data_IF_595524636265
#
_entry.id   IF_595524636265
#
_cell.length_a   1.000
_cell.length_b   1.000
_cell.length_c   1.000
_cell.angle_alpha   90.00
_cell.angle_beta   90.00
_cell.angle_gamma   90.00
#
_symmetry.space_group_name_H-M   'P 1'
#
loop_
_entity.id
_entity.type
_entity.pdbx_description
1 polymer ?
#
# COMPACT_ATOMS: atom_id res chain seq x y z
N UNK A 1 -1.30 -26.48 -13.93
CA UNK A 1 -1.01 -24.67 -13.54
C UNK A 1 -1.46 -23.42 -14.26
N UNK A 2 -2.06 -23.16 -14.01
CA UNK A 2 -2.87 -22.12 -14.03
C UNK A 2 -1.77 -20.96 -14.95
N UNK A 3 -2.67 -20.51 -16.25
CA UNK A 3 -1.63 -19.18 -16.82
C UNK A 3 -1.59 -18.02 -15.63
N UNK A 4 -0.29 -17.47 -15.33
CA UNK A 4 -0.23 -16.00 -14.82
C UNK A 4 -1.23 -15.48 -15.40
N UNK A 5 -1.42 -14.41 -14.17
CA UNK A 5 -2.65 -13.55 -14.43
C UNK A 5 -3.78 -13.64 -15.56
N UNK A 6 -3.96 -14.47 -15.81
CA UNK A 6 -5.62 -14.87 -16.68
C UNK A 6 -6.70 -14.37 -15.43
N UNK A 7 -7.26 -13.15 -15.85
CA UNK A 7 -8.28 -12.91 -15.00
C UNK A 7 -9.74 -13.31 -15.57
N UNK A 8 -10.33 -14.13 -14.95
CA UNK A 8 -11.53 -14.61 -15.12
C UNK A 8 -12.89 -13.00 -15.30
N UNK A 9 -14.09 -13.81 -15.51
CA UNK A 9 -14.91 -12.77 -15.52
C UNK A 9 -15.50 -12.47 -14.27
N UNK A 10 -16.06 -11.34 -13.70
CA UNK A 10 -16.29 -10.74 -12.86
C UNK A 10 -17.93 -11.20 -12.36
N UNK A 11 -18.48 -11.84 -12.94
CA UNK A 11 -19.76 -12.93 -13.27
C UNK A 11 -19.12 -14.92 -12.46
N UNK A 12 -18.33 -14.67 -12.84
CA UNK A 12 -17.93 -16.09 -12.82
C UNK A 12 -16.93 -16.46 -10.97
N UNK A 13 -16.95 -15.02 -10.24
CA UNK A 13 -16.09 -14.94 -9.14
C UNK A 13 -17.19 -15.45 -8.06
N UNK A 14 -16.26 -16.69 -6.73
CA UNK A 14 -16.97 -17.18 -5.80
C UNK A 14 -17.53 -16.37 -5.02
N UNK A 15 -18.10 -16.62 -4.56
CA UNK A 15 -18.79 -15.80 -3.15
C UNK A 15 -17.54 -15.53 -2.36
N UNK A 16 -17.21 -16.06 -1.80
CA UNK A 16 -15.74 -16.02 -1.02
C UNK A 16 -14.30 -16.96 -1.64
N UNK A 17 -13.74 -16.61 -0.95
CA UNK A 17 -12.19 -16.66 -1.61
C UNK A 17 -12.22 -18.25 -1.13
N UNK A 18 -11.51 -18.54 -2.08
CA UNK A 18 -10.91 -20.40 -1.99
C UNK A 18 -9.84 -20.81 -1.26
N UNK A 19 -9.05 -20.04 -0.34
CA UNK A 19 -8.16 -19.66 0.91
C UNK A 19 -9.45 -19.63 1.69
N UNK A 20 -9.32 -19.66 3.03
CA UNK A 20 -10.28 -19.04 4.14
C UNK A 20 -9.00 -18.05 4.65
N UNK A 21 -9.80 -17.60 5.67
CA UNK A 21 -8.94 -16.49 5.92
C UNK A 21 -9.68 -15.68 7.63
N UNK A 22 -8.98 -15.30 8.66
CA UNK A 22 -9.98 -15.48 9.72
C UNK A 22 -9.94 -12.80 9.47
N UNK A 23 -9.67 -12.81 9.14
CA UNK A 23 -9.81 -11.40 8.93
C UNK A 23 -11.23 -10.52 9.49
N UNK A 24 -12.25 -11.05 9.32
CA UNK A 24 -13.40 -10.60 9.68
C UNK A 24 -13.47 -11.12 10.90
N UNK A 25 -12.98 -11.90 11.43
CA UNK A 25 -12.89 -11.81 13.11
C UNK A 25 -11.93 -11.36 13.60
N UNK A 26 -11.29 -10.67 13.32
CA UNK A 26 -10.07 -10.04 14.00
C UNK A 26 -10.24 -8.47 14.53
N UNK A 27 -9.83 -8.44 16.07
CA UNK A 27 -10.40 -7.28 16.20
C UNK A 27 -9.42 -6.29 15.87
N UNK A 28 -10.71 -5.23 16.06
CA UNK A 28 -10.48 -3.97 15.17
C UNK A 28 -10.15 -2.70 16.27
N UNK A 29 -9.77 -1.48 15.73
CA UNK A 29 -9.68 0.01 16.71
C UNK A 29 -10.60 0.93 15.70
N UNK A 30 -10.89 1.81 16.02
CA UNK A 30 -10.81 2.99 15.99
C UNK A 30 -10.26 4.36 16.54
N UNK A 31 -9.35 4.87 16.02
CA UNK A 31 -8.53 5.41 16.08
C UNK A 31 -8.15 7.07 15.37
N UNK A 32 -8.59 7.89 16.26
CA UNK A 32 -8.86 9.24 15.81
C UNK A 32 -7.28 9.92 15.57
N UNK A 33 -7.23 10.53 14.57
CA UNK A 33 -5.65 11.30 13.97
C UNK A 33 -5.87 12.37 13.73
N UNK A 34 -5.05 13.02 14.34
CA UNK A 34 -5.15 14.41 14.30
C UNK A 34 -3.76 15.31 13.57
N UNK A 35 -3.93 15.78 12.07
CA UNK A 35 -2.95 16.63 11.35
C UNK A 35 -3.15 17.77 10.67
N UNK A 36 -2.42 18.94 10.82
CA UNK A 36 -2.78 19.84 9.98
C UNK A 36 -3.27 19.91 8.89
N UNK A 37 -3.13 19.38 8.37
CA UNK A 37 -3.38 18.95 6.55
C UNK A 37 -4.41 18.54 6.09
N UNK A 38 -4.92 17.49 7.08
CA UNK A 38 -6.52 16.70 7.02
C UNK A 38 -7.41 16.85 8.08
N UNK A 39 -6.99 17.36 8.79
CA UNK A 39 -7.87 17.58 10.06
C UNK A 39 -7.83 16.56 10.90
N UNK A 40 -8.96 16.30 11.75
CA UNK A 40 -9.35 14.88 13.14
C UNK A 40 -9.47 14.06 11.90
N UNK A 41 -9.56 12.78 11.58
CA UNK A 41 -10.20 11.65 10.96
C UNK A 41 -9.93 9.91 11.35
N UNK A 42 -11.08 9.33 11.30
CA UNK A 42 -11.07 8.06 12.09
C UNK A 42 -10.41 7.62 11.32
N UNK A 43 -9.44 6.52 11.88
CA UNK A 43 -8.87 5.62 11.45
C UNK A 43 -9.23 4.23 11.92
N UNK A 44 -9.49 3.80 10.71
CA UNK A 44 -10.19 1.86 11.22
C UNK A 44 -8.54 0.88 10.99
N UNK A 45 -8.43 0.45 11.98
CA UNK A 45 -7.30 -0.12 12.60
C UNK A 45 -7.45 -1.88 13.04
N UNK A 46 -6.98 -2.90 11.89
CA UNK A 46 -7.35 -4.22 12.43
C UNK A 46 -5.76 -4.44 13.42
N UNK A 47 -6.31 -5.07 14.39
CA UNK A 47 -5.11 -5.24 15.37
C UNK A 47 -5.13 -7.35 15.93
N UNK A 48 -3.50 -7.88 15.48
CA UNK A 48 -3.71 -8.96 16.09
C UNK A 48 -2.53 -9.22 16.75
N UNK A 49 -2.67 -10.36 17.64
CA UNK A 49 -1.84 -10.87 18.44
C UNK A 49 -0.57 -9.91 19.30
N UNK A 50 0.30 -10.59 19.88
CA UNK A 50 1.02 -10.12 20.90
C UNK A 50 2.75 -9.76 20.81
N UNK A 51 3.80 -9.02 21.18
CA UNK A 51 4.94 -9.10 21.02
C UNK A 51 5.28 -7.24 20.32
N UNK A 52 6.56 -7.47 19.78
CA UNK A 52 6.70 -6.15 19.26
C UNK A 52 6.22 -5.69 18.37
N UNK A 53 5.40 -4.11 17.99
CA UNK A 53 4.35 -3.49 17.03
C UNK A 53 5.12 -3.52 15.61
N UNK A 54 4.16 -4.15 14.76
CA UNK A 54 4.56 -4.17 13.51
C UNK A 54 3.11 -3.45 12.64
N UNK A 55 3.23 -2.43 11.94
CA UNK A 55 2.78 -1.66 11.18
C UNK A 55 2.63 -2.11 9.60
N UNK A 56 1.23 -2.24 9.17
CA UNK A 56 1.09 -2.72 7.41
C UNK A 56 0.46 -1.65 6.49
N UNK A 57 0.85 -1.05 6.21
CA UNK A 57 0.55 -0.31 5.22
C UNK A 57 0.12 -0.51 3.97
N UNK A 58 -0.61 -0.34 3.18
CA UNK A 58 -1.45 -1.20 1.93
C UNK A 58 -1.57 -0.01 0.69
N UNK A 59 -1.45 -0.95 -0.54
CA UNK A 59 -1.48 -0.03 -1.27
C UNK A 59 -2.68 1.08 -1.67
N UNK A 60 -2.61 1.29 -3.18
CA UNK A 60 -3.74 2.33 -3.74
C UNK A 60 -5.15 1.13 -3.97
N UNK A 61 -6.15 1.92 -3.78
CA UNK A 61 -7.28 0.83 -4.01
C UNK A 61 -7.51 -0.26 -3.20
N UNK A 62 -6.77 -0.45 -2.26
CA UNK A 62 -7.12 -1.59 -1.65
C UNK A 62 -6.96 -0.88 0.16
N UNK A 63 -7.19 -1.95 0.98
CA UNK A 63 -7.67 -1.61 2.36
C UNK A 63 -6.25 -2.79 3.26
N UNK A 64 -6.80 -2.39 4.23
CA UNK A 64 -6.20 -3.59 5.92
C UNK A 64 -6.55 -5.07 4.80
N UNK A 65 -7.57 -5.29 4.11
CA UNK A 65 -8.19 -6.48 3.96
C UNK A 65 -6.91 -7.11 2.55
N UNK A 66 -6.04 -6.37 1.88
CA UNK A 66 -5.04 -6.72 1.57
C UNK A 66 -4.08 -8.09 2.03
N UNK A 67 -4.05 -7.74 3.53
CA UNK A 67 -2.71 -8.09 4.46
C UNK A 67 -3.68 -9.89 5.23
N UNK A 68 -5.15 -9.68 4.51
CA UNK A 68 -5.67 -10.90 5.13
C UNK A 68 -5.17 -12.87 5.86
N UNK A 69 -4.11 -12.93 4.66
CA UNK A 69 -3.41 -14.44 4.90
C UNK A 69 -1.92 -14.01 5.49
N UNK A 70 -1.69 -12.62 5.81
CA UNK A 70 -0.21 -12.63 6.66
C UNK A 70 -0.12 -12.18 7.58
N UNK A 71 -1.16 -11.35 8.31
CA UNK A 71 -1.95 -10.92 9.62
C UNK A 71 -2.01 -12.18 10.78
N UNK A 72 -2.69 -13.01 10.38
CA UNK A 72 -2.20 -14.63 11.36
C UNK A 72 -0.71 -14.76 11.68
N UNK A 73 0.04 -15.58 10.73
CA UNK A 73 1.17 -15.93 10.82
C UNK A 73 2.28 -14.45 11.78
N UNK A 74 2.04 -13.46 10.84
CA UNK A 74 2.91 -12.52 11.45
C UNK A 74 2.43 -11.96 13.22
N UNK A 75 1.53 -12.34 12.95
CA UNK A 75 0.86 -11.94 14.52
C UNK A 75 1.21 -12.94 15.80
N UNK A 76 1.80 -14.02 15.48
CA UNK A 76 2.41 -14.79 16.32
C UNK A 76 3.65 -14.26 16.74
N UNK A 77 4.19 -13.66 16.01
CA UNK A 77 5.72 -12.79 16.73
C UNK A 77 5.53 -11.32 17.11
N UNK A 78 4.48 -10.55 16.44
CA UNK A 78 4.51 -9.54 16.66
C UNK A 78 2.91 -9.06 17.08
N UNK A 79 2.60 -7.92 17.41
CA UNK A 79 1.47 -7.03 17.33
C UNK A 79 1.63 -6.52 16.03
N UNK A 80 0.36 -7.24 15.45
CA UNK A 80 0.10 -6.22 14.02
C UNK A 80 -1.10 -5.26 14.17
N UNK A 81 -0.74 -4.26 13.36
CA UNK A 81 -1.19 -2.68 13.01
C UNK A 81 -1.48 -2.56 11.80
N UNK A 82 -2.38 -3.16 11.12
CA UNK A 82 -2.70 -3.05 9.72
C UNK A 82 -4.21 -1.87 9.70
N UNK A 83 -4.14 -0.80 9.56
CA UNK A 83 -4.72 0.44 9.11
C UNK A 83 -5.41 0.41 7.79
N UNK A 84 -6.84 1.16 7.70
CA UNK A 84 -7.14 1.58 6.41
C UNK A 84 -6.57 3.25 6.38
N UNK A 85 -5.53 3.47 5.05
CA UNK A 85 -5.72 4.66 5.35
C UNK A 85 -6.76 5.61 4.68
N UNK A 86 -6.39 6.80 4.84
CA UNK A 86 -7.47 8.00 4.51
C UNK A 86 -8.59 7.65 3.18
N UNK A 87 -9.91 7.33 3.92
CA UNK A 87 -10.68 6.80 2.49
C UNK A 87 -10.75 5.68 1.89
N UNK A 88 -9.59 4.55 2.43
CA UNK A 88 -9.99 3.88 2.06
C UNK A 88 -10.68 2.69 3.17
N UNK A 89 -10.74 1.59 2.70
CA UNK A 89 -11.57 0.54 3.63
C UNK A 89 -12.58 1.43 4.38
N UNK A 90 -12.95 1.65 5.73
CA UNK A 90 -13.47 1.66 6.72
C UNK A 90 -13.06 3.37 7.53
N UNK A 91 -12.00 3.64 7.02
CA UNK A 91 -11.19 4.92 7.59
C UNK A 91 -12.38 5.73 7.16
N UNK A 92 -12.21 7.08 7.62
CA UNK A 92 -12.84 8.17 6.96
C UNK A 92 -11.83 9.23 6.09
N UNK A 93 -12.91 9.90 4.78
CA UNK A 93 -12.46 9.89 3.73
C UNK A 93 -12.05 11.95 4.03
N UNK A 94 -10.70 12.53 4.17
CA UNK A 94 -10.89 13.71 4.33
C UNK A 94 -11.24 14.65 2.96
N UNK A 95 -11.66 16.15 3.25
CA UNK A 95 -12.41 16.95 2.74
C UNK A 95 -10.79 17.32 1.48
N UNK A 96 -9.61 17.16 1.95
CA UNK A 96 -8.20 18.02 1.65
C UNK A 96 -7.79 16.85 0.74
N UNK A 97 -7.17 17.42 0.13
CA UNK A 97 -5.96 16.30 -1.21
C UNK A 97 -5.09 15.68 -0.48
N UNK A 98 -4.67 14.55 -0.81
CA UNK A 98 -3.95 13.05 -0.05
C UNK A 98 -2.70 13.66 -0.64
N UNK A 99 -1.29 14.89 -0.43
CA UNK A 99 -0.23 14.82 -1.20
C UNK A 99 0.63 13.52 -0.67
N UNK A 100 1.48 13.44 -0.77
CA UNK A 100 2.22 12.90 -0.06
C UNK A 100 3.11 13.30 1.04
N UNK A 101 3.20 14.31 1.60
CA UNK A 101 3.48 15.29 2.64
C UNK A 101 2.20 15.13 3.87
N UNK A 102 1.14 15.53 3.28
CA UNK A 102 -0.12 15.07 4.06
C UNK A 102 -0.31 13.99 4.83
N UNK A 103 0.07 12.86 3.23
CA UNK A 103 -0.34 11.35 4.13
C UNK A 103 1.33 10.89 4.59
N UNK A 104 2.39 11.35 4.59
CA UNK A 104 3.23 11.14 5.66
C UNK A 104 3.29 12.00 6.97
N UNK A 105 2.63 13.08 7.63
CA UNK A 105 2.14 13.76 8.46
C UNK A 105 1.01 12.85 8.92
N UNK A 106 -0.03 12.55 8.45
CA UNK A 106 -0.81 11.63 8.96
C UNK A 106 -0.58 10.19 9.17
N UNK A 107 0.57 9.44 8.58
CA UNK A 107 1.18 7.96 8.92
C UNK A 107 2.15 8.55 10.29
N UNK A 108 2.56 9.66 10.38
CA UNK A 108 3.56 9.64 11.15
C UNK A 108 2.57 9.90 12.70
N UNK A 109 1.60 10.70 12.64
CA UNK A 109 0.40 11.14 13.96
C UNK A 109 -0.34 9.93 14.03
N UNK A 110 -0.47 8.71 13.29
CA UNK A 110 -1.07 7.70 13.32
C UNK A 110 -0.40 6.50 14.48
N UNK A 111 0.91 6.64 13.96
CA UNK A 111 1.98 5.52 15.03
C UNK A 111 1.71 6.03 16.28
N UNK A 112 1.91 7.45 16.46
CA UNK A 112 1.94 7.94 17.91
C UNK A 112 0.60 7.88 18.86
N UNK A 113 -0.84 8.01 17.58
CA UNK A 113 -2.26 7.86 18.18
C UNK A 113 -2.20 6.41 18.98
N UNK A 114 -1.48 5.38 17.83
CA UNK A 114 -1.40 3.99 18.38
C UNK A 114 -0.50 4.03 19.42
N UNK A 115 0.62 4.38 19.76
CA UNK A 115 1.30 4.48 21.23
C UNK A 115 2.99 3.55 20.33
N UNK A 116 2.97 3.14 19.64
CA UNK A 116 3.65 2.06 18.68
C UNK A 116 4.73 2.94 17.84
N UNK A 117 5.82 4.22 18.49
CA UNK A 117 6.70 4.95 17.52
C UNK A 117 8.06 3.83 17.38
N UNK A 118 8.62 4.08 16.51
CA UNK A 118 9.93 2.48 16.55
C UNK A 118 9.50 1.45 16.52
N UNK A 119 7.94 1.21 15.51
CA UNK A 119 7.51 0.30 15.48
C UNK A 119 8.29 -0.49 13.91
N UNK A 120 8.35 -1.86 13.94
CA UNK A 120 8.63 -2.17 12.38
C UNK A 120 7.53 -2.02 11.06
N UNK A 121 7.59 -1.82 10.12
CA UNK A 121 6.73 -1.55 9.02
C UNK A 121 6.84 -2.41 7.72
N UNK A 122 5.54 -2.67 7.24
CA UNK A 122 5.84 -3.47 5.72
C UNK A 122 4.70 -2.63 4.99
N UNK A 123 5.35 -2.04 4.15
CA UNK A 123 4.19 -0.90 3.41
C UNK A 123 4.59 -1.69 1.70
N UNK A 124 3.23 -2.04 1.15
CA UNK A 124 2.95 -2.21 -0.02
C UNK A 124 2.42 -1.26 -1.21
N UNK A 125 2.93 -0.98 -2.43
CA UNK A 125 2.87 -0.52 -3.59
C UNK A 125 2.43 1.56 -2.55
N UNK A 126 1.75 1.63 -3.07
CA UNK A 126 1.84 3.26 -2.62
C UNK A 126 2.21 3.28 -1.35
N UNK A 127 1.63 2.82 -0.39
CA UNK A 127 1.78 2.06 1.27
C UNK A 127 3.43 2.08 1.62
N UNK A 128 4.04 1.58 0.43
CA UNK A 128 5.61 1.35 0.57
C UNK A 128 6.61 2.58 0.30
N UNK A 129 5.33 3.20 -1.34
CA UNK A 129 6.37 4.50 -1.64
C UNK A 129 6.27 5.92 -0.13
N UNK A 130 4.60 5.55 0.42
CA UNK A 130 4.80 6.76 1.53
C UNK A 130 5.75 6.07 2.94
N UNK A 131 5.71 5.44 3.46
CA UNK A 131 6.57 4.60 4.44
C UNK A 131 8.40 4.81 4.02
N UNK A 132 8.17 4.98 2.32
CA UNK A 132 9.81 5.29 2.66
C UNK A 132 10.28 6.81 2.61
N UNK A 133 9.08 7.38 2.54
CA UNK A 133 9.17 9.05 2.45
C UNK A 133 8.92 9.34 4.12
N UNK A 134 8.19 8.40 4.47
CA UNK A 134 8.13 8.42 5.91
C UNK A 134 9.22 8.44 7.05
N UNK A 135 10.17 7.60 6.66
CA UNK A 135 11.46 7.11 7.08
C UNK A 135 12.59 8.59 6.82
N UNK A 136 12.57 8.82 5.58
CA UNK A 136 13.35 10.03 4.90
C UNK A 136 12.78 11.51 6.20
N UNK A 137 11.51 11.60 6.55
CA UNK A 137 10.98 13.13 7.30
C UNK A 137 11.30 12.69 8.43
N UNK A 138 11.18 11.45 9.25
CA UNK A 138 10.74 11.02 10.42
C UNK A 138 11.14 10.11 10.80
N UNK A 139 13.09 9.65 10.67
CA UNK A 139 13.96 8.83 10.95
C UNK A 139 13.39 7.78 12.61
N UNK A 140 12.61 8.68 13.15
CA UNK A 140 12.57 7.97 14.93
C UNK A 140 10.81 7.05 14.40
N UNK A 141 10.01 7.24 13.45
CA UNK A 141 8.69 6.61 13.69
C UNK A 141 9.05 5.12 13.44
N UNK A 142 9.87 5.22 12.43
CA UNK A 142 10.17 2.79 12.58
C UNK A 142 11.29 3.03 12.57
N UNK A 143 12.03 1.76 13.38
CA UNK A 143 12.75 0.60 13.56
C UNK A 143 13.18 -0.05 12.19
N UNK A 144 12.59 -0.32 11.19
CA UNK A 144 13.00 -1.15 10.52
C UNK A 144 11.90 -1.01 9.19
N UNK A 145 12.30 -0.80 7.79
CA UNK A 145 10.80 -0.53 6.83
C UNK A 145 11.22 -2.28 5.95
N UNK A 146 10.44 -2.66 5.67
CA UNK A 146 9.93 -3.71 3.90
C UNK A 146 9.61 -2.71 3.39
N UNK A 147 9.53 -2.65 2.01
CA UNK A 147 8.80 -2.67 0.86
C UNK A 147 8.25 -3.31 0.03
N UNK A 148 7.36 -3.50 -0.29
CA UNK A 148 7.05 -4.54 -1.21
C UNK A 148 6.59 -4.02 -2.64
N UNK A 149 7.29 -3.59 -3.97
CA UNK A 149 6.35 -2.94 -4.98
C UNK A 149 6.35 -1.51 -4.54
N UNK A 150 7.52 -0.64 -4.22
CA UNK A 150 6.50 0.46 -4.36
C UNK A 150 6.88 1.04 -5.19
N UNK A 151 5.95 2.24 -6.00
CA UNK A 151 6.03 2.78 -7.25
C UNK A 151 7.40 4.39 -6.41
N UNK A 152 7.40 5.40 -7.07
CA UNK A 152 8.21 6.37 -6.90
C UNK A 152 8.84 6.67 -7.54
N UNK A 153 9.28 5.67 -8.70
CA UNK A 153 10.25 6.19 -9.85
C UNK A 153 9.46 6.70 -10.74
N UNK A 154 9.93 8.14 -11.37
CA UNK A 154 9.32 8.75 -12.38
C UNK A 154 9.34 7.81 -13.51
N UNK A 155 7.80 7.84 -14.47
CA UNK A 155 7.69 7.65 -16.01
C UNK A 155 7.01 8.20 -16.94
N UNK A 156 7.15 7.83 -17.67
CA UNK A 156 6.22 8.90 -19.02
C UNK A 156 5.12 8.49 -18.39
N UNK A 157 4.50 6.90 -18.57
CA UNK A 157 3.09 6.67 -18.03
C UNK A 157 2.29 7.24 -17.08
N UNK A 158 3.14 7.79 -15.48
CA UNK A 158 2.84 8.52 -14.66
C UNK A 158 2.82 10.04 -14.93
N UNK A 159 3.89 10.80 -16.14
CA UNK A 159 3.88 12.33 -16.44
C UNK A 159 2.17 12.16 -16.98
N UNK A 160 1.93 11.31 -18.44
CA UNK A 160 0.97 10.83 -18.78
C UNK A 160 -0.82 10.85 -17.75
N UNK A 161 -0.33 10.30 -16.88
CA UNK A 161 -1.67 9.84 -15.65
C UNK A 161 -1.67 11.42 -15.01
N UNK A 162 -0.71 12.10 -14.64
CA UNK A 162 -0.34 12.83 -13.97
C UNK A 162 -1.24 14.52 -14.41
N UNK A 163 -0.57 14.30 -15.88
CA UNK A 163 -1.21 15.71 -16.75
C UNK A 163 -2.86 15.22 -17.16
N UNK A 164 -2.94 13.96 -16.99
CA UNK A 164 -4.55 14.31 -17.53
C UNK A 164 -5.51 14.20 -16.31
N UNK A 165 -4.86 13.98 -15.10
CA UNK A 165 -5.52 13.69 -13.74
C UNK A 165 -6.04 15.52 -13.37
N UNK A 166 -4.57 16.61 -13.62
CA UNK A 166 -4.39 17.74 -13.40
C UNK A 166 -5.17 18.73 -14.36
N UNK A 167 -6.21 17.93 -15.77
CA UNK A 167 -7.21 18.76 -16.39
C UNK A 167 -8.55 18.80 -15.69
N UNK A 168 -8.94 20.14 -16.13
CA UNK A 168 -10.26 20.49 -15.72
C UNK A 168 -11.24 18.80 -15.93
N UNK A 169 -11.94 18.63 -15.03
CA UNK A 169 -13.26 17.63 -15.21
C UNK A 169 -12.94 16.26 -15.16
N UNK A 170 -11.52 15.81 -15.52
CA UNK A 170 -10.91 14.81 -15.60
C UNK A 170 -11.08 14.13 -14.21
N UNK A 171 -10.99 13.94 -13.00
CA UNK A 171 -11.22 13.63 -12.02
C UNK A 171 -12.73 13.27 -11.76
N UNK A 172 -14.00 14.49 -11.94
CA UNK A 172 -15.33 14.07 -11.96
C UNK A 172 -15.34 12.96 -13.23
N UNK A 173 -14.86 12.67 -14.39
CA UNK A 173 -15.28 11.69 -15.34
C UNK A 173 -14.55 10.25 -14.72
N UNK A 174 -13.10 10.50 -14.12
CA UNK A 174 -12.61 9.41 -13.48
C UNK A 174 -13.93 8.60 -12.44
N UNK A 175 -14.08 9.21 -11.40
CA UNK A 175 -14.94 9.15 -10.42
C UNK A 175 -16.34 8.76 -10.79
N UNK A 176 -17.01 9.26 -11.78
CA UNK A 176 -18.47 9.03 -12.99
C UNK A 176 -17.90 7.55 -13.54
N UNK A 177 -17.03 7.26 -13.82
CA UNK A 177 -16.34 5.90 -14.46
C UNK A 177 -16.36 4.56 -13.34
N UNK A 178 -15.74 5.12 -12.36
CA UNK A 178 -15.79 4.11 -11.12
C UNK A 178 -16.85 3.89 -10.48
N UNK A 179 -17.67 4.81 -10.71
CA UNK A 179 -18.73 4.80 -9.79
C UNK A 179 -20.24 4.16 -10.55
N UNK A 180 -19.59 3.85 -11.55
CA UNK A 180 -20.95 3.11 -12.56
C UNK A 180 -21.22 2.04 -12.10
N UNK A 181 -20.16 0.81 -11.74
CA UNK A 181 -19.72 -0.66 -11.11
C UNK A 181 -17.86 -0.54 -10.29
N UNK A 182 -18.27 -0.17 -9.21
CA UNK A 182 -16.92 -0.16 -8.18
C UNK A 182 -16.70 -1.15 -7.63
N UNK A 183 -17.10 -2.51 -7.92
CA UNK A 183 -16.53 -3.29 -7.60
C UNK A 183 -16.03 -4.44 -8.62
N UNK A 184 -16.76 -3.91 -9.95
CA UNK A 184 -16.39 -4.53 -11.22
C UNK A 184 -14.82 -3.90 -11.33
N UNK A 185 -14.99 -3.02 -10.93
CA UNK A 185 -13.21 -1.43 -11.23
C UNK A 185 -12.32 -2.08 -9.95
N UNK A 186 -12.73 -2.65 -9.33
CA UNK A 186 -11.72 -2.97 -8.33
C UNK A 186 -11.27 -4.29 -8.66
N UNK A 187 -12.38 -5.49 -9.48
CA UNK A 187 -12.01 -6.61 -9.73
C UNK A 187 -11.18 -6.20 -11.28
N UNK A 188 -11.55 -5.46 -11.74
CA UNK A 188 -10.33 -5.50 -12.92
C UNK A 188 -8.99 -4.76 -12.64
N UNK A 189 -8.65 -4.39 -11.87
CA UNK A 189 -7.38 -3.50 -11.71
C UNK A 189 -6.75 -3.79 -10.43
N UNK A 190 -7.02 -5.01 -10.05
CA UNK A 190 -6.13 -6.08 -9.09
C UNK A 190 -6.03 -7.02 -9.61
N UNK A 191 -4.76 -7.44 -9.74
CA UNK A 191 -4.25 -8.34 -10.46
C UNK A 191 -3.05 -9.20 -9.99
N UNK A 192 -3.25 -10.72 -9.65
CA UNK A 192 -3.09 -11.91 -9.18
C UNK A 192 -2.33 -13.02 -10.06
N UNK A 193 -0.72 -13.66 -9.52
CA UNK A 193 -0.17 -14.32 -10.10
C UNK A 193 -1.23 -15.58 -10.62
N UNK A 194 -1.86 -15.98 -9.44
CA UNK A 194 -3.18 -16.70 -9.83
C UNK A 194 -4.43 -16.26 -9.54
N UNK A 195 -5.06 -15.76 -10.39
CA UNK A 195 -6.23 -15.17 -10.40
C UNK A 195 -7.70 -15.55 -10.23
N UNK A 196 -7.32 -17.15 -9.37
CA UNK A 196 -8.56 -17.89 -8.88
C UNK A 196 -8.16 -17.75 -7.39
N UNK A 197 -7.52 -16.61 -6.78
CA UNK A 197 -7.65 -16.57 -5.20
C UNK A 197 -8.46 -15.08 -5.33
N UNK A 198 -9.15 -14.16 -6.66
CA UNK A 198 -9.82 -13.61 -6.49
C UNK A 198 -11.47 -14.22 -5.73
N UNK A 199 -12.17 -13.03 -5.33
CA UNK A 199 -13.57 -13.30 -5.11
C UNK A 199 -14.70 -11.73 -4.94
N UNK A 200 -16.04 -12.65 -4.68
CA UNK A 200 -16.73 -10.74 -4.70
C UNK A 200 -16.90 -10.88 -3.37
N UNK A 201 -16.05 -11.17 -2.58
CA UNK A 201 -15.76 -10.63 -0.80
C UNK A 201 -14.91 -9.93 -1.27
N UNK A 202 -13.99 -9.89 -1.83
CA UNK A 202 -12.58 -9.70 -2.22
C UNK A 202 -12.94 -7.89 -3.22
N UNK A 203 -13.71 -8.13 -3.95
CA UNK A 203 -14.54 -7.05 -4.81
C UNK A 203 -15.36 -6.49 -3.91
N UNK A 204 -15.96 -6.41 -2.88
CA UNK A 204 -16.77 -5.64 -2.25
C UNK A 204 -15.55 -4.99 -1.34
N UNK A 205 -14.79 -5.98 -0.90
CA UNK A 205 -13.35 -4.80 0.38
C UNK A 205 -13.33 -3.82 -0.31
N UNK A 206 -13.07 -4.06 -1.78
CA UNK A 206 -11.84 -3.00 -2.02
C UNK A 206 -13.17 -2.06 -2.93
N UNK A 207 -14.16 -2.11 -3.88
CA UNK A 207 -14.98 -1.55 -4.25
C UNK A 207 -16.15 -0.72 -3.34
N UNK A 208 -16.36 -1.61 -2.15
CA UNK A 208 -17.34 -0.40 -1.39
C UNK A 208 -16.85 0.99 -0.82
N UNK A 209 -15.84 1.02 -0.86
CA UNK A 209 -15.12 2.36 -0.51
C UNK A 209 -15.35 3.12 -1.58
N UNK A 210 -15.33 2.41 -2.78
CA UNK A 210 -15.11 3.31 -3.95
C UNK A 210 -16.68 3.44 -4.20
N UNK A 211 -17.69 2.75 -3.65
CA UNK A 211 -18.92 3.38 -3.79
C UNK A 211 -19.43 4.65 -3.10
N UNK A 212 -18.41 5.20 -2.61
CA UNK A 212 -18.84 6.08 -1.40
C UNK A 212 -18.37 7.40 -2.32
N UNK A 213 -19.32 8.87 -2.39
CA UNK A 213 -18.29 9.75 -2.32
C UNK A 213 -16.99 10.33 -1.86
N UNK A 214 -16.89 10.10 -0.70
CA UNK A 214 -15.61 10.38 -0.09
C UNK A 214 -14.60 9.03 -0.42
N UNK A 215 -14.71 8.13 -0.50
CA UNK A 215 -13.80 7.02 -1.08
C UNK A 215 -13.36 7.15 -2.50
N UNK A 216 -14.45 7.93 -3.02
CA UNK A 216 -14.03 8.07 -4.71
C UNK A 216 -12.84 9.24 -4.52
N UNK A 217 -13.53 10.18 -3.97
CA UNK A 217 -12.66 11.87 -3.86
C UNK A 217 -11.13 11.13 -3.46
N UNK A 218 -11.40 10.35 -2.22
CA UNK A 218 -9.83 9.82 -1.98
C UNK A 218 -9.24 9.08 -3.23
N UNK A 219 -9.97 8.23 -3.92
CA UNK A 219 -8.97 7.53 -4.90
C UNK A 219 -8.53 8.67 -5.93
N UNK A 220 -9.61 9.31 -6.38
CA UNK A 220 -8.97 10.10 -7.52
C UNK A 220 -7.73 10.74 -6.81
N UNK A 221 -7.60 11.32 -5.47
CA UNK A 221 -6.56 12.34 -4.83
C UNK A 221 -5.68 11.72 -4.86
N UNK A 222 -5.54 10.02 -4.36
CA UNK A 222 -4.39 9.51 -4.41
C UNK A 222 -3.88 9.34 -5.62
N UNK A 223 -4.32 9.14 -6.98
CA UNK A 223 -3.84 9.06 -7.93
C UNK A 223 -3.36 10.44 -8.52
N UNK A 224 -4.46 11.82 -8.35
CA UNK A 224 -3.67 12.81 -9.38
C UNK A 224 -2.74 13.63 -8.25
N UNK A 225 -2.70 13.41 -6.69
CA UNK A 225 -1.73 14.22 -5.76
C UNK A 225 -1.04 13.07 -5.14
N UNK A 226 -0.86 11.97 -4.80
CA UNK A 226 0.12 11.19 -4.20
C UNK A 226 0.94 10.67 -5.00
N UNK A 227 0.48 9.73 -5.67
CA UNK A 227 1.16 9.45 -6.96
C UNK A 227 1.18 10.02 -8.14
N UNK A 228 1.82 11.68 -8.20
CA UNK A 228 2.22 12.59 -9.16
C UNK A 228 3.40 12.59 -9.55
N UNK A 229 3.87 12.65 -10.81
CA UNK A 229 5.24 12.81 -10.94
C UNK A 229 6.32 13.72 -10.54
N UNK A 230 5.73 15.49 -10.15
CA UNK A 230 6.68 15.97 -9.18
C UNK A 230 7.16 15.67 -8.14
N UNK A 231 6.03 14.84 -7.37
CA UNK A 231 6.16 14.73 -5.77
C UNK A 231 7.18 13.44 -6.32
N UNK A 232 6.62 12.78 -7.11
CA UNK A 232 7.88 11.27 -7.34
C UNK A 232 9.47 11.50 -7.52
N UNK A 233 9.74 12.97 -8.73
CA UNK A 233 10.85 13.28 -9.13
C UNK A 233 11.61 13.73 -7.80
N UNK A 234 10.92 14.60 -7.10
CA UNK A 234 11.70 15.31 -6.03
C UNK A 234 12.30 13.97 -4.90
N UNK A 235 11.48 13.36 -4.78
CA UNK A 235 11.43 12.12 -4.17
C UNK A 235 13.04 11.23 -4.13
N UNK A 236 12.78 11.03 -5.72
CA UNK A 236 14.22 10.24 -6.08
C UNK A 236 15.08 11.57 -6.21
N UNK A 237 15.01 12.62 -6.32
CA UNK A 237 16.24 13.80 -6.30
C UNK A 237 16.33 13.46 -4.86
N UNK A 238 15.99 13.54 -3.49
CA UNK A 238 15.95 13.31 -2.40
C UNK A 238 17.07 12.18 -2.42
N UNK A 239 17.14 11.07 -2.52
CA UNK A 239 17.24 9.70 -2.40
C UNK A 239 18.96 9.55 -3.18
N UNK A 240 19.11 10.53 -4.30
CA UNK A 240 20.30 10.71 -5.23
C UNK A 240 20.95 11.31 -4.53
N UNK A 241 20.59 12.55 -4.15
CA UNK A 241 21.33 13.49 -3.46
C UNK A 241 21.57 12.85 -1.84
N UNK A 242 21.17 12.06 -1.33
CA UNK A 242 21.70 11.64 0.12
C UNK A 242 22.58 10.30 -0.48
N UNK A 243 22.29 9.65 -1.84
CA UNK A 243 23.46 8.62 -2.29
C UNK A 243 25.00 9.32 -2.51
N UNK A 244 24.61 10.65 -2.71
CA UNK A 244 25.89 11.11 -3.14
C UNK A 244 26.71 11.65 -2.32
N UNK A 245 26.53 11.66 -1.05
CA UNK A 245 26.77 12.24 0.36
C UNK A 245 27.31 11.14 0.93
N UNK A 246 27.22 9.78 0.69
CA UNK A 246 27.25 9.14 0.77
C UNK A 246 26.52 8.44 2.51
N UNK A 247 25.12 9.27 2.29
CA UNK A 247 24.40 8.89 3.55
C UNK A 247 23.41 7.63 3.47
N UNK A 248 23.78 6.80 4.35
CA UNK A 248 22.76 5.92 4.80
C UNK A 248 21.69 6.22 4.33
N UNK A 249 20.53 5.26 4.14
CA UNK A 249 19.09 4.98 4.50
C UNK A 249 18.81 5.12 6.08
N UNK A 250 17.89 5.87 6.66
CA UNK A 250 17.37 6.10 8.05
C UNK A 250 17.55 4.91 8.68
N UNK A 251 16.63 4.04 7.97
CA UNK A 251 16.55 2.85 9.09
C UNK A 251 17.11 1.26 8.21
N UNK A 252 16.86 0.81 8.48
CA UNK A 252 17.14 -1.11 7.52
C UNK A 252 16.04 -1.08 6.86
N UNK A 253 16.51 -1.60 5.41
CA UNK A 253 15.34 -1.45 4.16
C UNK A 253 15.29 -2.84 3.71
N UNK A 254 14.45 -3.35 3.55
CA UNK A 254 14.37 -4.94 2.86
C UNK A 254 13.07 -4.80 1.76
N UNK A 255 13.84 -4.55 0.30
CA UNK A 255 12.90 -3.97 -1.15
C UNK A 255 12.91 -5.39 -1.36
N UNK A 256 11.25 -5.80 -1.50
CA UNK A 256 10.70 -7.13 -1.96
C UNK A 256 10.26 -6.63 -3.58
N UNK A 257 10.51 -7.15 -4.54
CA UNK A 257 9.59 -7.35 -5.78
C UNK A 257 9.82 -8.47 -6.14
N UNK A 258 8.76 -8.97 -7.35
CA UNK A 258 8.22 -9.59 -7.88
C UNK A 258 8.58 -9.27 -9.46
N UNK A 259 9.43 -10.32 -10.09
CA UNK A 259 9.84 -10.64 -11.74
C UNK A 259 9.37 -10.04 -12.64
N UNK A 260 7.92 -10.53 -12.05
CA UNK A 260 6.50 -9.97 -13.06
C UNK A 260 5.17 -9.26 -12.86
N UNK A 261 5.60 -8.42 -11.97
CA UNK A 261 4.70 -7.36 -11.31
C UNK A 261 3.67 -6.70 -12.70
N UNK A 262 2.85 -6.62 -12.44
CA UNK A 262 1.85 -6.17 -13.90
C UNK A 262 1.77 -4.68 -13.87
N UNK A 263 1.47 -4.16 -12.65
CA UNK A 263 1.52 -2.97 -11.67
C UNK A 263 2.39 -2.01 -11.61
N UNK A 264 3.44 -2.64 -10.94
CA UNK A 264 4.72 -1.39 -11.00
C UNK A 264 6.30 -2.17 -11.75
N UNK A 265 6.65 -1.75 -12.37
CA UNK A 265 7.67 -2.21 -13.04
C UNK A 265 8.75 -2.36 -12.29
N UNK A 266 9.08 -4.11 -12.39
CA UNK A 266 10.68 -4.99 -11.33
C UNK A 266 11.37 -3.37 -11.81
N UNK A 267 12.12 -3.21 -12.84
CA UNK A 267 13.09 -2.53 -12.47
C UNK A 267 13.37 -1.64 -11.91
N UNK A 268 12.12 -1.15 -10.81
CA UNK A 268 12.19 -0.34 -9.72
C UNK A 268 12.60 -0.80 -8.69
N UNK A 269 12.75 -2.20 -8.17
CA UNK A 269 13.33 -2.70 -6.84
C UNK A 269 14.85 -2.23 -7.44
N UNK A 270 15.61 -2.64 -8.77
CA UNK A 270 17.00 -2.15 -8.88
C UNK A 270 16.94 -0.71 -8.94
N UNK A 271 16.56 0.04 -9.21
CA UNK A 271 16.61 1.45 -9.13
C UNK A 271 16.61 2.19 -7.53
N UNK A 272 15.75 1.73 -6.97
CA UNK A 272 16.11 1.82 -5.67
C UNK A 272 17.05 0.88 -4.71
N UNK A 273 17.62 -0.20 -5.29
CA UNK A 273 18.77 -0.66 -4.48
C UNK A 273 20.40 0.08 -5.14
N UNK A 274 19.81 0.59 -6.21
CA UNK A 274 21.26 1.74 -6.44
C UNK A 274 21.35 3.19 -5.67
N UNK A 275 19.84 3.40 -6.15
CA UNK A 275 19.50 4.67 -4.86
C UNK A 275 19.68 4.68 -3.61
N UNK A 276 19.83 3.45 -2.62
CA UNK A 276 19.90 2.93 -1.14
C UNK A 276 20.80 1.99 -1.06
N UNK A 277 21.90 1.99 -1.61
CA UNK A 277 23.09 0.90 -1.21
C UNK A 277 22.88 -0.01 -0.23
N UNK A 278 22.49 0.87 1.30
CA UNK A 278 22.51 -0.06 2.52
C UNK A 278 20.91 -1.15 2.24
N UNK A 279 20.03 -1.34 1.09
CA UNK A 279 18.84 -1.24 1.09
C UNK A 279 19.20 -2.92 0.33
N UNK A 280 18.70 -4.06 1.37
CA UNK A 280 18.76 -5.72 0.80
C UNK A 280 17.06 -5.75 -0.03
N UNK A 281 18.04 -6.37 -1.71
CA UNK A 281 16.96 -6.15 -2.48
C UNK A 281 16.65 -7.23 -2.84
N UNK A 282 15.29 -8.20 -2.77
CA UNK A 282 15.21 -9.48 -2.72
C UNK A 282 13.75 -9.88 -3.80
N UNK A 283 14.12 -10.47 -5.14
CA UNK A 283 13.34 -10.91 -5.76
C UNK A 283 12.89 -12.45 -5.49
N UNK A 284 11.17 -11.81 -5.91
CA UNK A 284 10.31 -12.93 -6.11
C UNK A 284 10.23 -13.71 -7.61
N UNK A 285 10.59 -14.74 -7.41
CA UNK A 285 10.44 -15.29 -9.59
C UNK A 285 8.62 -15.62 -9.65
N UNK A 286 8.10 -15.85 -8.76
CA UNK A 286 6.42 -16.32 -8.77
C UNK A 286 5.88 -14.74 -7.64
N UNK A 287 4.64 -14.69 -8.31
CA UNK A 287 3.97 -13.60 -7.20
C UNK A 287 3.74 -12.58 -8.42
N UNK A 288 2.95 -11.70 -8.01
CA UNK A 288 2.30 -10.43 -8.23
C UNK A 288 2.83 -9.00 -7.58
N UNK A 289 2.41 -8.41 -8.02
CA UNK A 289 2.20 -6.70 -7.32
C UNK A 289 1.24 -7.34 -5.81
N UNK A 290 0.69 -7.84 -5.38
CA UNK A 290 -0.13 -8.53 -4.19
C UNK A 290 0.79 -10.01 -3.56
N UNK A 291 2.18 -10.24 -3.52
CA UNK A 291 2.87 -11.46 -3.12
C UNK A 291 2.57 -11.40 -1.51
N UNK A 292 2.38 -10.44 -0.70
CA UNK A 292 1.16 -11.13 0.67
C UNK A 292 -0.03 -11.81 0.27
N UNK A 293 -0.20 -12.12 -0.69
CA UNK A 293 -1.97 -12.08 -1.02
C UNK A 293 -1.61 -13.93 -1.98
N UNK A 294 -0.61 -13.75 -3.00
CA UNK A 294 -0.76 -14.97 -3.77
C UNK A 294 0.32 -15.63 -3.95
N UNK A 295 1.56 -15.24 -3.36
CA UNK A 295 3.49 -15.75 -3.17
C UNK A 295 3.43 -15.91 -1.91
N UNK A 296 2.66 -16.22 -0.45
CA UNK A 296 2.68 -16.11 0.60
C UNK A 296 4.13 -17.10 1.29
N UNK A 297 4.13 -18.51 0.82
CA UNK A 297 5.12 -18.93 1.13
C UNK A 297 7.06 -18.36 0.57
N UNK A 298 6.41 -17.65 -0.64
CA UNK A 298 7.79 -16.75 -0.90
C UNK A 298 7.86 -15.04 0.09
N UNK A 299 6.71 -14.64 0.43
CA UNK A 299 6.93 -13.55 0.72
C UNK A 299 7.37 -13.68 2.63
N UNK A 300 6.47 -14.33 3.32
CA UNK A 300 6.83 -15.26 4.76
C UNK A 300 8.57 -14.93 5.21
N UNK A 301 9.24 -15.91 4.44
CA UNK A 301 10.54 -15.97 4.76
C UNK A 301 11.23 -15.34 4.61
N UNK A 302 11.53 -14.16 3.80
CA UNK A 302 12.45 -13.08 3.80
C UNK A 302 12.21 -11.64 4.43
N UNK A 303 10.52 -11.79 4.37
CA UNK A 303 10.34 -10.60 5.55
C UNK A 303 10.53 -10.87 7.08
N UNK A 304 10.39 -12.34 7.48
CA UNK A 304 10.22 -12.60 9.24
C UNK A 304 11.77 -12.69 9.24
N UNK A 305 12.63 -13.48 8.31
CA UNK A 305 13.73 -13.15 8.72
C UNK A 305 14.18 -11.66 9.01
N UNK A 306 13.94 -10.89 8.13
CA UNK A 306 14.50 -9.28 8.43
C UNK A 306 13.60 -8.69 9.47
N UNK A 307 13.07 -9.22 10.01
CA UNK A 307 11.84 -8.95 10.85
C UNK A 307 12.39 -8.87 12.38
N UNK A 308 13.05 -10.14 12.19
CA UNK A 308 13.95 -10.86 13.75
C UNK A 308 15.10 -9.76 13.78
#
# INVERSE_FOLDING_TARGET
>A
MSTPFRQGRYEDLPATPRVPHPYFSLPTRTVTVHTRELGALDAHVVVAGSGPPLLLVHGLMTSSYSWRYVIEPLSRSFTVYAPDLPGAGRSQAPAAPLTPAAMTAWLSALIDALGVRGCAAIGNSMGGYLTLRLALADPTAMSRLVVVHAPGVPELRILALSTVMAMPGARALLRWLVQRDPHRWAHRNVHYWDESLKSLEEARAYGDPLATEGGLRAFASYLGDTLAWGPMRWFQAELMARASRGAAFPVPLLLLYARRDPMVPPRFGAVYAERIPSATLVWLDEGSHFAHVDAIDRFLPPVSAFLA
#
